data_IF_675124013516
#
_entry.id   IF_675124013516
#
_cell.length_a   1.000
_cell.length_b   1.000
_cell.length_c   1.000
_cell.angle_alpha   90.00
_cell.angle_beta   90.00
_cell.angle_gamma   90.00
#
_symmetry.space_group_name_H-M   'P 1'
#
loop_
_entity.id
_entity.type
_entity.pdbx_description
1 polymer ?
#
# COMPACT_ATOMS: atom_id res chain seq x y z
N UNK A 1 -1.40 10.39 -11.81
CA UNK A 1 -0.31 10.44 -11.26
C UNK A 1 0.65 10.31 -12.46
N UNK A 2 2.15 11.11 -12.31
CA UNK A 2 3.29 10.63 -13.65
C UNK A 2 3.86 9.36 -13.38
N UNK A 3 3.86 8.80 -14.19
CA UNK A 3 4.59 7.32 -14.51
C UNK A 3 5.82 6.96 -13.11
N UNK A 4 6.88 8.63 -13.53
CA UNK A 4 8.42 9.02 -12.54
C UNK A 4 7.57 8.76 -10.99
N UNK A 5 6.79 9.44 -10.81
CA UNK A 5 6.43 9.44 -9.16
C UNK A 5 5.92 8.04 -8.73
N UNK A 6 5.20 7.15 -9.82
CA UNK A 6 4.67 5.94 -8.76
C UNK A 6 5.99 5.21 -8.79
N UNK A 7 7.24 5.15 -9.62
CA UNK A 7 8.42 4.52 -9.79
C UNK A 7 9.20 4.77 -8.39
N UNK A 8 9.41 6.48 -8.15
CA UNK A 8 9.77 6.77 -6.77
C UNK A 8 8.90 6.36 -5.56
N UNK A 9 7.72 6.20 -5.74
CA UNK A 9 6.96 5.95 -4.94
C UNK A 9 7.03 4.23 -4.56
N UNK A 10 7.46 3.44 -5.34
CA UNK A 10 7.75 1.95 -5.08
C UNK A 10 8.66 2.03 -4.66
N UNK A 11 10.06 2.48 -5.22
CA UNK A 11 11.39 2.42 -4.66
C UNK A 11 11.35 3.19 -3.02
N UNK A 12 10.88 4.15 -2.73
CA UNK A 12 10.64 4.53 -1.28
C UNK A 12 9.63 3.34 -0.31
N UNK A 13 8.93 2.64 -0.76
CA UNK A 13 7.79 1.86 -0.16
C UNK A 13 9.05 0.64 0.05
N UNK A 14 9.91 0.03 -1.05
CA UNK A 14 10.75 -1.01 -0.96
C UNK A 14 11.96 -0.31 0.21
N UNK A 15 12.37 0.58 0.09
CA UNK A 15 13.22 0.46 1.58
C UNK A 15 12.66 0.81 2.68
N UNK A 16 11.71 1.26 2.68
CA UNK A 16 11.06 1.16 4.05
C UNK A 16 9.85 0.07 3.98
N UNK A 17 10.18 -1.21 4.52
CA UNK A 17 9.73 -2.06 4.59
C UNK A 17 8.19 -2.73 5.83
N UNK A 18 8.72 -1.49 7.12
CA UNK A 18 8.12 -1.37 8.15
C UNK A 18 7.58 0.34 7.93
N UNK A 19 7.25 1.04 7.19
CA UNK A 19 6.65 2.17 7.39
C UNK A 19 8.08 3.03 7.67
N UNK A 20 7.75 4.73 7.24
CA UNK A 20 8.84 5.68 7.26
C UNK A 20 7.97 6.60 8.63
N UNK A 21 9.00 7.36 8.73
CA UNK A 21 8.66 8.51 10.03
C UNK A 21 8.26 9.74 9.32
N UNK A 22 8.08 10.97 10.38
CA UNK A 22 7.69 12.03 9.63
C UNK A 22 8.94 12.47 8.92
N UNK A 23 10.09 12.36 9.03
CA UNK A 23 11.37 13.30 8.55
C UNK A 23 11.80 12.76 7.14
N UNK A 24 11.58 11.25 7.19
CA UNK A 24 11.59 10.44 6.24
C UNK A 24 10.81 10.65 5.13
N UNK A 25 9.57 11.08 5.48
CA UNK A 25 8.14 11.61 4.92
C UNK A 25 8.64 13.04 4.17
N UNK A 26 8.91 13.88 4.97
CA UNK A 26 9.54 15.25 4.74
C UNK A 26 11.01 15.10 3.88
N UNK A 27 11.89 14.04 3.77
CA UNK A 27 12.95 13.95 2.95
C UNK A 27 12.73 14.00 1.40
N UNK A 28 11.55 12.81 1.91
CA UNK A 28 10.86 11.96 0.45
C UNK A 28 10.33 13.51 -0.72
N UNK A 29 9.31 14.00 -0.15
CA UNK A 29 8.88 15.12 -0.67
C UNK A 29 9.75 16.48 -1.06
N UNK A 30 10.63 16.52 -0.47
CA UNK A 30 12.25 17.51 -0.66
C UNK A 30 12.62 16.59 -1.74
N UNK A 31 12.82 15.47 -1.70
CA UNK A 31 13.97 14.85 -2.75
C UNK A 31 13.40 14.85 -4.12
N UNK A 32 11.43 14.31 -4.13
CA UNK A 32 11.07 14.83 -5.56
C UNK A 32 11.07 16.33 -6.00
N UNK A 33 10.30 17.26 -5.19
CA UNK A 33 10.62 18.81 -5.47
C UNK A 33 11.88 18.99 -6.11
N UNK A 34 13.14 18.32 -5.56
CA UNK A 34 14.37 18.78 -6.29
C UNK A 34 14.79 18.40 -7.45
N UNK A 35 14.17 16.89 -7.72
CA UNK A 35 13.92 16.14 -8.80
C UNK A 35 13.26 17.42 -9.83
N UNK A 36 12.49 18.08 -9.90
CA UNK A 36 11.04 18.73 -10.86
C UNK A 36 9.86 18.11 -10.12
N UNK A 37 9.66 17.29 -9.35
CA UNK A 37 8.59 16.34 -9.78
C UNK A 37 7.26 17.35 -8.83
N UNK A 38 6.25 17.61 -9.41
CA UNK A 38 5.26 18.05 -8.93
C UNK A 38 4.50 16.97 -7.55
N UNK A 39 4.61 18.15 -6.63
CA UNK A 39 4.48 17.27 -5.35
C UNK A 39 3.60 18.46 -4.53
N UNK A 40 2.82 19.13 -5.29
CA UNK A 40 1.95 20.44 -4.61
C UNK A 40 0.74 19.53 -4.04
N UNK A 41 0.24 18.72 -4.00
CA UNK A 41 -0.73 17.50 -3.47
C UNK A 41 -0.07 16.45 -2.52
N UNK A 42 0.55 16.61 -1.40
CA UNK A 42 0.98 16.07 -0.43
C UNK A 42 0.96 14.95 -0.01
N UNK A 43 -1.04 15.21 0.13
CA UNK A 43 -1.58 14.07 1.14
C UNK A 43 -2.12 13.34 -0.18
N UNK A 44 -2.24 13.60 -1.46
CA UNK A 44 -2.52 12.85 -2.78
C UNK A 44 -1.17 11.84 -2.93
N UNK A 45 0.19 12.23 -2.75
CA UNK A 45 1.60 11.64 -2.39
C UNK A 45 1.46 10.44 -1.34
N UNK A 46 1.23 11.10 -0.45
CA UNK A 46 1.30 9.98 1.16
C UNK A 46 0.29 8.83 0.72
N UNK A 47 -1.04 8.94 0.11
CA UNK A 47 -2.08 8.05 0.02
C UNK A 47 -1.67 7.14 -0.81
N UNK A 48 -0.69 7.44 -1.90
CA UNK A 48 -0.55 6.78 -2.87
C UNK A 48 0.93 5.69 -2.39
N UNK A 49 1.17 6.40 -1.40
CA UNK A 49 2.99 5.93 -0.06
C UNK A 49 2.01 4.54 0.26
N UNK A 50 0.98 4.75 0.89
CA UNK A 50 0.63 4.25 1.72
C UNK A 50 -0.19 2.97 1.35
N UNK A 51 -0.88 3.08 0.02
CA UNK A 51 -1.56 2.25 -1.10
C UNK A 51 -0.19 1.24 -1.22
N UNK A 52 0.86 1.88 -1.71
CA UNK A 52 1.85 0.89 -2.44
C UNK A 52 2.37 0.13 -1.31
N UNK A 53 2.24 0.71 -0.24
CA UNK A 53 3.04 -0.30 1.29
C UNK A 53 2.10 -1.66 1.32
N UNK A 54 0.38 -1.31 1.12
CA UNK A 54 -0.35 -2.20 1.18
C UNK A 54 0.27 -3.65 -0.23
N UNK A 55 -0.15 -2.73 -1.34
CA UNK A 55 0.28 -3.25 -2.52
C UNK A 55 1.23 -4.72 -2.04
N UNK A 56 2.75 -3.85 -1.64
CA UNK A 56 3.92 -4.65 -1.41
C UNK A 56 3.53 -5.47 -0.37
N UNK A 57 2.94 -5.75 0.33
CA UNK A 57 2.68 -6.45 1.97
C UNK A 57 1.75 -7.44 1.57
N UNK A 58 1.05 -7.40 0.44
CA UNK A 58 0.46 -8.77 -0.32
C UNK A 58 1.09 -9.34 -1.25
N UNK A 59 1.42 -8.69 -1.83
CA UNK A 59 2.74 -8.81 -3.13
C UNK A 59 3.76 -10.14 -2.45
N UNK A 60 4.05 -9.56 -1.28
CA UNK A 60 5.36 -10.77 -0.63
C UNK A 60 4.42 -11.40 0.56
N UNK A 61 3.43 -11.66 0.95
CA UNK A 61 2.57 -12.41 1.47
C UNK A 61 2.68 -13.78 0.90
N UNK A 62 3.07 -13.99 -0.35
CA UNK A 62 3.13 -14.99 -0.76
C UNK A 62 1.89 -16.64 -0.90
N UNK A 63 0.79 -15.69 -1.10
CA UNK A 63 -0.53 -16.14 -0.55
C UNK A 63 -1.13 -16.79 -1.50
N UNK A 64 -1.39 -18.20 -2.00
CA UNK A 64 -1.79 -18.44 -3.15
C UNK A 64 -3.15 -18.34 -3.64
N UNK A 65 -3.48 -17.93 -4.91
CA UNK A 65 -4.67 -17.01 -5.67
C UNK A 65 -5.45 -15.55 -5.03
N UNK A 66 -3.95 -15.28 -4.03
CA UNK A 66 -4.17 -13.52 -4.31
C UNK A 66 -3.44 -13.14 -5.92
N UNK A 67 -3.56 -12.85 -6.71
CA UNK A 67 -3.43 -12.39 -7.85
C UNK A 67 -3.46 -10.96 -8.09
N UNK A 68 -2.78 -10.27 -9.38
CA UNK A 68 -2.41 -8.62 -9.42
C UNK A 68 -3.67 -8.27 -9.23
N UNK A 69 -5.21 -8.22 -9.67
CA UNK A 69 -5.78 -7.77 -9.71
C UNK A 69 -6.69 -7.56 -8.12
N UNK A 70 -6.64 -8.14 -7.22
CA UNK A 70 -7.22 -8.40 -6.23
C UNK A 70 -6.04 -7.75 -5.41
N UNK A 71 -4.68 -7.84 -5.10
CA UNK A 71 -3.93 -7.10 -4.67
C UNK A 71 -4.26 -5.36 -4.75
N UNK A 72 -4.51 -5.27 -6.27
CA UNK A 72 -4.97 -3.55 -6.49
C UNK A 72 -6.56 -3.32 -6.12
N UNK A 73 -7.57 -4.30 -5.78
CA UNK A 73 -8.48 -4.20 -5.50
C UNK A 73 -8.13 -3.84 -4.02
N UNK A 74 -8.06 -4.86 -3.06
CA UNK A 74 -7.46 -4.72 -1.94
C UNK A 74 -6.71 -3.07 -1.31
N UNK A 75 -6.18 -3.05 -1.64
CA UNK A 75 -5.19 -1.53 -1.49
C UNK A 75 -5.79 -0.50 -2.35
N UNK A 76 -6.83 -0.52 -3.36
CA UNK A 76 -7.83 0.93 -3.41
C UNK A 76 -8.73 0.70 -2.24
N UNK A 77 -9.44 -0.18 -2.25
CA UNK A 77 -10.10 0.10 -0.51
C UNK A 77 -9.27 -0.01 0.94
N UNK A 78 -8.30 -0.57 0.70
CA UNK A 78 -7.46 -0.18 2.57
C UNK A 78 -6.54 0.34 1.70
N UNK A 79 -6.39 1.83 1.89
CA UNK A 79 -4.85 2.24 1.75
C UNK A 79 -4.04 2.35 2.64
N UNK A 80 -4.68 2.15 4.16
CA UNK A 80 -3.77 2.06 4.98
C UNK A 80 -2.97 0.69 5.77
N UNK A 81 -2.19 0.06 5.57
CA UNK A 81 -1.94 -1.35 6.06
C UNK A 81 -2.15 -1.92 7.58
N UNK A 82 -2.29 -1.17 8.49
CA UNK A 82 -2.71 -0.90 9.85
C UNK A 82 -4.05 -1.14 9.80
N UNK A 83 -4.82 -0.50 8.94
CA UNK A 83 -5.98 -0.61 8.78
C UNK A 83 -6.59 -2.02 8.17
N UNK A 84 -6.16 -2.21 7.46
CA UNK A 84 -6.32 -3.71 6.44
C UNK A 84 -5.63 -4.81 7.60
N UNK A 85 -4.51 -4.88 8.57
CA UNK A 85 -4.19 -5.68 9.30
C UNK A 85 -5.57 -5.63 10.39
N UNK A 86 -6.23 -4.36 10.99
CA UNK A 86 -7.18 -4.72 12.17
C UNK A 86 -8.30 -5.08 11.66
N UNK A 87 -8.79 -5.26 10.07
CA UNK A 87 -10.32 -5.23 9.97
C UNK A 87 -10.93 -6.75 10.00
N UNK A 88 -11.70 -6.63 10.20
CA UNK A 88 -12.73 -8.07 10.23
C UNK A 88 -12.32 -9.23 8.96
N UNK A 89 -11.70 -10.44 8.64
CA UNK A 89 -12.21 -10.92 7.13
C UNK A 89 -13.38 -11.03 6.37
N UNK A 90 -14.34 -10.76 7.49
CA UNK A 90 -15.58 -10.93 6.56
C UNK A 90 -16.31 -9.36 6.34
N UNK A 91 -15.59 -8.47 6.47
CA UNK A 91 -15.71 -7.02 6.54
C UNK A 91 -14.78 -6.88 4.82
N UNK A 92 -13.24 -7.39 4.91
CA UNK A 92 -12.51 -7.46 4.04
C UNK A 92 -13.41 -7.80 2.99
N UNK A 93 -14.00 -9.18 2.91
CA UNK A 93 -14.78 -10.45 1.69
C UNK A 93 -15.70 -9.38 1.19
N UNK A 94 -16.28 -8.55 2.24
CA UNK A 94 -17.71 -7.62 1.69
C UNK A 94 -17.10 -6.92 0.81
N UNK A 95 -15.99 -6.10 1.00
CA UNK A 95 -15.53 -4.58 0.73
C UNK A 95 -14.95 -5.19 -0.95
N UNK A 96 -13.47 -6.06 -1.06
CA UNK A 96 -13.22 -6.40 -1.93
C UNK A 96 -13.99 -7.99 -2.97
N UNK A 97 -14.79 -7.96 -2.41
CA UNK A 97 -15.31 -8.91 -3.33
C UNK A 97 -14.29 -10.38 -3.27
N UNK A 98 -13.34 -10.56 -2.20
CA UNK A 98 -12.75 -11.75 -2.49
C UNK A 98 -13.51 -12.81 -1.82
N UNK A 99 -13.08 -13.96 -1.77
CA UNK A 99 -13.65 -15.29 -1.00
C UNK A 99 -13.42 -15.02 0.11
N UNK A 100 -14.15 -15.42 1.40
CA UNK A 100 -13.81 -15.18 2.77
C UNK A 100 -12.91 -16.45 3.45
N UNK A 101 -12.47 -17.39 2.78
CA UNK A 101 -11.19 -17.96 3.20
C UNK A 101 -9.62 -16.99 2.31
N UNK A 102 -10.02 -16.64 1.45
CA UNK A 102 -8.71 -15.81 0.93
C UNK A 102 -8.69 -14.21 1.83
N UNK A 103 -10.15 -13.96 2.21
CA UNK A 103 -9.60 -12.66 3.15
C UNK A 103 -9.01 -13.02 4.83
N UNK A 104 -9.57 -14.10 5.40
CA UNK A 104 -8.66 -14.65 6.15
C UNK A 104 -7.58 -14.84 6.46
N UNK A 105 -7.07 -15.34 5.46
CA UNK A 105 -5.41 -16.03 4.52
C UNK A 105 -4.83 -14.76 4.36
N UNK A 106 -5.53 -14.10 4.30
CA UNK A 106 -5.02 -12.30 4.03
C UNK A 106 -4.70 -11.42 5.31
N UNK A 107 -5.69 -11.91 5.93
CA UNK A 107 -5.50 -11.06 7.56
C UNK A 107 -4.49 -11.77 8.38
N UNK A 108 -4.49 -13.33 8.40
CA UNK A 108 -4.07 -14.02 8.92
C UNK A 108 -2.25 -13.59 9.04
N UNK A 109 -2.06 -14.07 7.32
CA UNK A 109 -0.81 -13.63 6.78
C UNK A 109 -0.37 -12.17 7.51
N UNK A 110 -0.59 -11.23 7.40
CA UNK A 110 -0.20 -9.61 7.24
C UNK A 110 0.02 -9.09 9.11
N UNK A 111 -1.08 -10.25 10.01
CA UNK A 111 -0.77 -10.40 11.35
C UNK A 111 0.00 -10.89 11.88
N UNK A 112 0.84 -11.79 11.43
CA UNK A 112 2.02 -12.88 11.64
C UNK A 112 3.23 -12.12 10.89
#
# INVERSE_FOLDING_TARGET
MSKELAMEIMAFVNTHPHGWSHDEWLGFLHQLGASGMDVSDQDGVGLALERAQVERALKQSGIKGLGPKRIETIAAEFSFLPQLRDTDPAELAARTRVPRKLAQEVIAKLRS
#
